data_IF_681433089635
#
_entry.id   IF_681433089635
#
_cell.length_a   1.000
_cell.length_b   1.000
_cell.length_c   1.000
_cell.angle_alpha   90.00
_cell.angle_beta   90.00
_cell.angle_gamma   90.00
#
_symmetry.space_group_name_H-M   'P 1'
#
loop_
_entity.id
_entity.type
_entity.pdbx_description
1 polymer ?
#
# COMPACT_ATOMS: atom_id res chain seq x y z
N UNK A 1 -24.85 19.06 -0.09
CA UNK A 1 -23.53 19.52 -0.05
C UNK A 1 -22.58 18.96 -0.88
N UNK A 2 -22.40 17.91 -1.26
CA UNK A 2 -21.99 16.90 -2.31
C UNK A 2 -21.97 16.82 -4.22
N UNK A 3 -23.90 17.51 -4.02
CA UNK A 3 -24.26 17.18 -5.30
C UNK A 3 -23.74 17.51 -6.52
N UNK A 4 -23.03 18.60 -6.63
CA UNK A 4 -22.77 19.14 -7.76
C UNK A 4 -21.25 18.11 -8.21
N UNK A 5 -20.81 17.23 -6.94
CA UNK A 5 -19.73 16.68 -6.91
C UNK A 5 -20.04 14.93 -7.26
N UNK A 6 -21.35 14.98 -6.93
CA UNK A 6 -22.01 13.45 -7.27
C UNK A 6 -22.29 13.46 -8.66
N UNK A 7 -23.17 14.25 -9.20
CA UNK A 7 -23.42 14.84 -10.88
C UNK A 7 -22.47 14.92 -11.99
N UNK A 8 -21.14 15.30 -11.77
CA UNK A 8 -20.24 15.60 -12.40
C UNK A 8 -19.29 14.10 -11.84
N UNK A 9 -19.69 13.42 -11.39
CA UNK A 9 -19.16 12.30 -11.09
C UNK A 9 -19.21 11.56 -11.86
N UNK A 10 -21.05 11.15 -11.62
CA UNK A 10 -22.04 10.50 -12.66
C UNK A 10 -21.57 11.02 -14.21
N UNK A 11 -22.07 11.87 -14.15
CA UNK A 11 -21.90 12.24 -15.73
C UNK A 11 -20.40 12.15 -16.72
N UNK A 12 -19.11 12.23 -15.58
CA UNK A 12 -17.97 11.98 -16.39
C UNK A 12 -17.20 10.66 -16.37
N UNK A 13 -17.67 9.92 -15.14
CA UNK A 13 -16.54 8.75 -14.78
C UNK A 13 -17.45 7.32 -15.91
N UNK A 14 -16.68 7.36 -16.24
CA UNK A 14 -17.24 5.45 -16.72
C UNK A 14 -17.15 4.76 -15.84
N UNK A 15 -18.87 4.57 -15.15
CA UNK A 15 -18.35 3.36 -13.71
C UNK A 15 -20.15 4.10 -13.49
N UNK A 16 -19.58 3.18 -11.99
CA UNK A 16 -21.19 3.14 -11.23
C UNK A 16 -20.64 4.86 -9.69
N UNK A 17 -21.96 5.43 -9.43
CA UNK A 17 -21.16 6.49 -8.80
C UNK A 17 -22.46 6.26 -7.43
N UNK A 18 -22.15 6.51 -6.35
CA UNK A 18 -22.93 5.70 -5.45
C UNK A 18 -22.38 6.79 -4.08
N UNK A 19 -23.26 8.01 -4.01
CA UNK A 19 -23.66 8.93 -2.81
C UNK A 19 -24.58 8.45 -1.65
N UNK A 20 -25.76 7.61 -2.22
CA UNK A 20 -26.85 6.87 -1.33
C UNK A 20 -26.49 6.47 0.43
N UNK A 21 -27.27 6.35 1.11
CA UNK A 21 -26.54 6.30 2.39
C UNK A 21 -26.49 4.38 2.74
N UNK A 22 -26.89 3.96 1.66
CA UNK A 22 -26.89 2.25 2.07
C UNK A 22 -25.58 1.62 1.11
N UNK A 23 -24.79 2.19 0.44
CA UNK A 23 -24.08 2.15 -0.32
C UNK A 23 -22.68 3.28 0.71
N UNK A 24 -22.73 4.40 1.06
CA UNK A 24 -21.72 4.70 2.13
C UNK A 24 -21.53 4.44 3.64
N UNK A 25 -22.81 3.56 3.91
CA UNK A 25 -22.77 2.73 5.34
C UNK A 25 -22.11 1.29 4.46
N UNK A 26 -21.92 0.49 3.74
CA UNK A 26 -21.29 -0.75 3.53
C UNK A 26 -19.93 -0.40 3.26
N UNK A 27 -19.29 0.96 2.67
CA UNK A 27 -17.71 1.14 2.48
C UNK A 27 -17.20 1.57 4.15
N UNK A 28 -18.51 1.84 5.31
CA UNK A 28 -18.26 2.43 6.55
C UNK A 28 -17.19 1.31 7.04
N UNK A 29 -17.71 -0.16 6.95
CA UNK A 29 -17.43 -1.17 8.09
C UNK A 29 -17.48 -0.66 9.55
N UNK A 30 -16.96 -1.89 10.05
CA UNK A 30 -17.28 -1.81 11.80
C UNK A 30 -16.28 -0.35 12.60
N UNK A 31 -15.69 0.50 11.11
CA UNK A 31 -14.70 1.59 11.60
C UNK A 31 -15.95 2.46 11.94
N UNK A 32 -17.52 2.37 11.41
CA UNK A 32 -18.61 3.18 11.38
C UNK A 32 -18.09 4.90 10.98
N UNK A 33 -16.87 4.67 10.02
CA UNK A 33 -16.38 5.71 9.29
C UNK A 33 -16.75 6.27 7.88
N UNK A 34 -17.95 6.16 7.29
CA UNK A 34 -18.67 6.51 5.91
C UNK A 34 -18.11 7.63 4.96
N UNK A 35 -17.66 7.19 3.99
CA UNK A 35 -17.10 7.81 2.94
C UNK A 35 -17.50 9.08 2.80
N UNK A 36 -17.39 9.82 1.90
CA UNK A 36 -17.96 11.34 0.84
C UNK A 36 -19.01 10.53 0.16
N UNK A 37 -18.48 9.53 -0.82
CA UNK A 37 -19.05 8.71 -2.06
C UNK A 37 -18.21 7.62 -2.36
N UNK A 38 -18.68 7.15 -3.29
CA UNK A 38 -18.10 6.10 -3.77
C UNK A 38 -18.16 6.11 -5.01
N UNK A 39 -16.75 6.34 -5.67
CA UNK A 39 -16.82 5.66 -7.61
C UNK A 39 -16.37 4.46 -8.50
N UNK A 40 -17.18 3.99 -8.81
CA UNK A 40 -16.69 2.00 -9.38
C UNK A 40 -16.28 2.36 -10.47
N UNK A 41 -14.90 2.91 -11.28
CA UNK A 41 -14.45 3.03 -12.50
C UNK A 41 -14.58 1.49 -13.13
N UNK A 42 -14.97 1.78 -14.61
CA UNK A 42 -14.83 0.31 -15.25
C UNK A 42 -13.77 0.03 -16.14
N UNK A 43 -12.65 1.12 -16.24
CA UNK A 43 -11.28 1.26 -16.31
C UNK A 43 -10.46 2.03 -15.53
N UNK A 44 -9.07 1.96 -15.70
CA UNK A 44 -8.03 2.83 -15.52
C UNK A 44 -8.19 4.38 -16.18
N UNK A 45 -8.55 4.69 -17.06
CA UNK A 45 -8.88 6.02 -17.52
C UNK A 45 -10.07 6.15 -16.90
N UNK A 46 -11.28 5.46 -16.36
CA UNK A 46 -12.12 6.15 -15.75
C UNK A 46 -12.22 6.35 -14.39
N UNK A 47 -10.99 5.69 -13.35
CA UNK A 47 -10.48 6.01 -12.67
C UNK A 47 -9.48 7.25 -12.18
N UNK A 48 -8.38 7.28 -13.69
CA UNK A 48 -7.96 8.86 -13.55
C UNK A 48 -9.03 9.77 -13.85
N UNK A 49 -10.29 9.66 -14.53
CA UNK A 49 -11.35 10.96 -14.75
C UNK A 49 -12.08 11.48 -13.38
N UNK A 50 -12.38 10.20 -12.52
CA UNK A 50 -12.91 10.31 -11.08
C UNK A 50 -12.13 11.11 -10.15
N UNK A 51 -10.41 10.71 -10.42
CA UNK A 51 -9.38 11.68 -9.60
C UNK A 51 -9.48 12.99 -9.95
N UNK A 52 -9.29 13.27 -11.38
CA UNK A 52 -9.68 14.37 -12.16
C UNK A 52 -10.54 15.26 -11.91
N UNK A 53 -12.14 14.89 -11.23
CA UNK A 53 -13.32 15.49 -10.88
C UNK A 53 -13.11 15.86 -9.54
N UNK A 54 -12.57 14.53 -8.48
CA UNK A 54 -12.30 14.84 -7.05
C UNK A 54 -11.63 16.12 -6.87
N UNK A 55 -10.11 16.75 -7.43
CA UNK A 55 -9.22 16.94 -7.79
C UNK A 55 -10.23 18.68 -7.84
N UNK A 56 -10.96 18.53 -9.04
CA UNK A 56 -11.65 19.94 -9.55
C UNK A 56 -12.23 20.19 -7.85
N UNK A 57 -13.26 19.16 -7.53
CA UNK A 57 -14.20 19.94 -6.43
C UNK A 57 -12.99 19.94 -4.82
N UNK A 58 -12.04 19.37 -4.67
CA UNK A 58 -11.20 20.16 -4.19
C UNK A 58 -11.44 18.62 -2.74
N UNK A 59 -11.73 17.93 -3.27
CA UNK A 59 -12.56 16.38 -2.48
C UNK A 59 -11.17 15.68 -2.44
N UNK A 60 -10.83 15.11 -1.21
CA UNK A 60 -9.66 13.95 -1.00
C UNK A 60 -10.41 12.35 -1.77
N UNK A 61 -9.50 11.76 -2.04
CA UNK A 61 -9.48 10.25 -3.06
C UNK A 61 -9.39 9.16 -1.92
N UNK A 62 -9.77 8.10 -2.06
CA UNK A 62 -9.32 6.86 -1.02
C UNK A 62 -8.97 5.95 -2.51
N UNK A 63 -7.84 5.02 -2.54
CA UNK A 63 -8.22 3.75 -4.05
C UNK A 63 -8.78 2.95 -2.57
N UNK A 64 -9.18 2.17 -3.39
CA UNK A 64 -9.66 0.54 -2.75
C UNK A 64 -10.31 -0.28 -3.86
N UNK A 65 -8.96 -1.51 -3.53
CA UNK A 65 -9.10 -2.89 -3.90
C UNK A 65 -10.52 -4.08 -3.31
N UNK A 66 -10.28 -5.08 -3.36
CA UNK A 66 -11.05 -5.92 -2.46
C UNK A 66 -11.57 -5.94 -0.98
N UNK A 67 -11.09 -4.63 0.00
CA UNK A 67 -11.58 -3.96 0.60
C UNK A 67 -11.01 -4.94 2.39
N UNK A 68 -10.44 -6.37 2.36
CA UNK A 68 -9.82 -7.26 3.08
C UNK A 68 -9.00 -6.49 4.05
N UNK A 69 -8.87 -5.12 4.07
CA UNK A 69 -7.61 -4.50 5.07
C UNK A 69 -8.38 -4.54 6.58
N UNK A 70 -7.99 -4.43 7.63
CA UNK A 70 -7.92 -5.28 8.82
C UNK A 70 -7.70 -3.80 10.09
N UNK A 71 -7.09 -2.96 9.05
CA UNK A 71 -6.76 -1.70 9.72
C UNK A 71 -7.05 -0.42 9.21
N UNK A 72 -8.24 -0.27 8.66
CA UNK A 72 -9.05 0.89 8.42
C UNK A 72 -8.54 1.42 7.25
N UNK A 73 -7.31 0.85 6.43
CA UNK A 73 -6.55 1.63 5.29
C UNK A 73 -7.76 1.83 4.36
N UNK A 74 -8.44 1.45 4.01
CA UNK A 74 -10.06 1.33 2.57
C UNK A 74 -10.97 2.38 3.38
N UNK A 75 -10.51 2.98 4.59
CA UNK A 75 -11.75 3.96 5.14
C UNK A 75 -11.05 5.34 5.61
N UNK A 76 -11.77 6.59 4.72
CA UNK A 76 -11.62 8.08 5.43
C UNK A 76 -12.90 8.60 5.03
N UNK A 77 -12.79 9.98 5.62
CA UNK A 77 -13.69 10.81 4.48
C UNK A 77 -13.29 11.30 3.25
N UNK A 78 -13.51 10.48 1.96
CA UNK A 78 -13.18 10.79 0.75
C UNK A 78 -14.34 10.23 0.20
N UNK A 79 -13.72 10.13 -1.63
CA UNK A 79 -14.76 9.67 -2.44
C UNK A 79 -13.56 8.53 -2.43
N UNK A 80 -14.03 7.19 -2.18
CA UNK A 80 -13.57 5.93 -2.47
C UNK A 80 -13.58 5.78 -4.03
N UNK A 81 -12.46 5.16 -4.57
CA UNK A 81 -12.56 4.44 -6.10
C UNK A 81 -12.47 3.17 -5.69
N UNK A 82 -13.50 2.55 -5.58
CA UNK A 82 -13.84 0.85 -5.68
C UNK A 82 -13.19 0.27 -7.18
N UNK A 83 -11.91 -0.25 -7.00
CA UNK A 83 -11.47 -0.90 -8.28
C UNK A 83 -11.90 -2.88 -8.23
N UNK A 84 -13.04 -2.95 -7.47
CA UNK A 84 -13.20 -4.11 -6.45
C UNK A 84 -14.63 -5.62 -7.95
N UNK A 85 -15.27 -4.56 -8.23
CA UNK A 85 -16.22 -4.66 -9.04
C UNK A 85 -15.97 -5.06 -10.63
N UNK A 86 -15.13 -4.68 -11.36
CA UNK A 86 -14.16 -4.34 -13.01
C UNK A 86 -12.99 -4.77 -12.85
N UNK A 87 -13.00 -5.83 -12.17
CA UNK A 87 -11.78 -6.64 -12.11
C UNK A 87 -10.97 -6.92 -13.12
N UNK A 88 -9.52 -6.66 -12.92
CA UNK A 88 -8.16 -6.88 -14.24
C UNK A 88 -8.07 -8.24 -14.34
N UNK A 89 -7.53 -8.27 -15.37
CA UNK A 89 -6.54 -9.71 -16.58
C UNK A 89 -5.33 -9.75 -15.78
N UNK A 90 -4.57 -10.61 -15.47
CA UNK A 90 -3.00 -10.68 -15.30
C UNK A 90 -2.59 -10.35 -16.96
N UNK A 91 -2.02 -9.31 -17.13
CA UNK A 91 -1.79 -8.93 -18.58
C UNK A 91 -0.46 -9.98 -18.94
N UNK A 92 0.58 -10.65 -18.11
CA UNK A 92 1.43 -11.29 -18.74
C UNK A 92 1.50 -12.61 -17.56
N UNK A 93 2.20 -13.44 -17.89
CA UNK A 93 2.03 -14.78 -17.01
C UNK A 93 3.55 -15.33 -16.83
N UNK A 94 4.47 -15.62 -16.78
CA UNK A 94 5.93 -16.45 -17.27
C UNK A 94 5.76 -17.52 -15.58
N UNK A 95 5.45 -18.50 -16.15
CA UNK A 95 5.91 -19.68 -15.32
C UNK A 95 6.72 -20.27 -15.23
N UNK A 96 7.99 -20.07 -15.63
CA UNK A 96 9.18 -20.34 -15.77
C UNK A 96 10.30 -19.58 -15.29
N UNK A 97 9.86 -18.86 -14.76
CA UNK A 97 10.43 -17.46 -13.68
C UNK A 97 9.24 -16.79 -12.86
N UNK A 98 8.43 -17.97 -12.50
CA UNK A 98 7.92 -17.33 -11.50
C UNK A 98 7.21 -16.12 -11.31
N UNK A 99 7.31 -15.10 -12.49
CA UNK A 99 6.75 -14.00 -12.42
C UNK A 99 5.46 -13.87 -12.87
N UNK A 100 4.64 -12.80 -12.82
CA UNK A 100 3.40 -12.02 -13.38
C UNK A 100 3.41 -10.40 -13.47
N UNK A 101 3.11 -9.94 -14.75
CA UNK A 101 2.51 -8.62 -14.54
C UNK A 101 0.76 -8.62 -14.38
N UNK A 102 0.16 -8.30 -13.47
CA UNK A 102 -1.25 -7.59 -13.51
C UNK A 102 -1.55 -6.36 -12.93
N UNK A 103 -2.90 -6.29 -13.71
CA UNK A 103 -3.14 -4.74 -13.49
C UNK A 103 -3.61 -4.63 -11.74
N UNK A 104 -3.18 -3.35 -11.00
CA UNK A 104 -3.78 -3.49 -9.59
C UNK A 104 -5.33 -3.80 -8.94
N UNK A 105 -6.27 -3.86 -9.92
CA UNK A 105 -7.45 -4.43 -9.73
C UNK A 105 -7.52 -6.05 -9.85
N UNK A 106 -6.58 -6.49 -9.74
CA UNK A 106 -6.55 -8.24 -10.37
C UNK A 106 -6.82 -9.19 -8.86
N UNK A 107 -8.21 -10.16 -9.35
CA UNK A 107 -7.81 -10.41 -8.16
C UNK A 107 -6.98 -11.79 -7.92
N UNK A 108 -6.50 -12.09 -6.93
CA UNK A 108 -5.37 -13.46 -6.56
C UNK A 108 -6.16 -14.45 -6.74
N UNK A 109 -7.55 -14.90 -6.49
CA UNK A 109 -8.38 -16.12 -6.95
C UNK A 109 -8.65 -16.11 -8.27
N UNK A 110 -8.44 -14.78 -9.24
CA UNK A 110 -8.89 -15.21 -10.76
C UNK A 110 -7.45 -15.42 -11.72
N UNK A 111 -6.08 -14.64 -10.94
CA UNK A 111 -4.71 -14.94 -11.06
C UNK A 111 -4.59 -16.85 -10.70
N UNK A 112 -5.01 -17.20 -9.40
CA UNK A 112 -5.02 -18.39 -9.32
C UNK A 112 -5.63 -19.36 -10.55
N UNK A 113 -6.90 -19.18 -11.07
CA UNK A 113 -7.42 -19.83 -11.38
C UNK A 113 -6.89 -19.51 -13.22
N UNK A 114 -5.81 -18.79 -13.41
CA UNK A 114 -5.28 -19.27 -14.61
C UNK A 114 -3.79 -19.79 -14.45
N UNK A 115 -3.83 -20.12 -13.35
CA UNK A 115 -2.41 -21.07 -13.83
C UNK A 115 -2.67 -22.38 -13.45
N UNK A 116 -1.94 -22.81 -14.44
CA UNK A 116 -2.03 -24.94 -14.37
C UNK A 116 -1.07 -25.44 -13.49
N UNK A 117 -0.94 -24.57 -12.42
CA UNK A 117 0.08 -25.35 -11.30
C UNK A 117 -0.53 -24.81 -10.01
N UNK A 118 0.19 -25.03 -8.75
CA UNK A 118 -0.26 -25.24 -7.33
C UNK A 118 -0.96 -23.62 -6.85
N UNK A 119 -1.78 -22.71 -6.25
CA UNK A 119 -2.50 -21.68 -6.06
C UNK A 119 -1.41 -20.54 -5.53
N UNK A 120 -1.24 -19.81 -6.36
CA UNK A 120 -0.23 -18.49 -5.52
C UNK A 120 -0.72 -17.84 -4.20
N UNK A 121 -0.34 -18.73 -3.42
CA UNK A 121 -0.97 -17.63 -2.14
C UNK A 121 -0.36 -16.04 -2.04
N UNK A 122 -0.13 -15.37 -2.25
CA UNK A 122 0.38 -14.21 -1.26
C UNK A 122 -0.28 -14.04 -0.08
N UNK A 123 1.17 -14.86 0.69
CA UNK A 123 1.07 -14.27 2.05
C UNK A 123 1.54 -13.24 2.47
N UNK A 124 1.20 -12.38 3.16
CA UNK A 124 1.83 -11.25 3.44
C UNK A 124 3.03 -11.38 4.10
N UNK A 125 3.27 -13.11 4.19
CA UNK A 125 5.01 -13.72 4.82
C UNK A 125 5.65 -14.32 4.44
N UNK A 126 4.96 -15.25 3.51
CA UNK A 126 6.04 -16.29 2.64
C UNK A 126 6.53 -16.37 1.07
N UNK A 127 7.64 -15.83 0.96
CA UNK A 127 8.87 -16.01 0.01
C UNK A 127 9.70 -17.03 1.23
N UNK A 128 9.69 -18.52 0.68
CA UNK A 128 11.07 -19.28 1.22
C UNK A 128 10.61 -19.97 0.09
N UNK A 129 11.66 -20.31 -0.96
CA UNK A 129 12.13 -20.89 -1.87
C UNK A 129 13.14 -20.83 -2.55
N UNK A 130 13.88 -19.82 -2.67
CA UNK A 130 15.22 -18.95 -3.14
C UNK A 130 15.67 -17.99 -2.31
N UNK A 131 16.10 -18.36 -1.31
CA UNK A 131 16.81 -17.94 -0.07
C UNK A 131 18.70 -17.82 -0.38
N UNK A 132 18.76 -16.98 -0.79
CA UNK A 132 20.44 -16.52 -0.70
C UNK A 132 20.90 -15.74 0.27
N UNK A 133 21.44 -16.16 1.37
CA UNK A 133 21.89 -15.75 2.59
C UNK A 133 22.57 -14.14 2.15
N UNK A 134 22.08 -13.62 2.67
CA UNK A 134 22.47 -11.71 2.42
C UNK A 134 23.66 -11.58 3.89
N UNK A 135 24.39 -12.71 3.70
CA UNK A 135 25.58 -12.87 4.68
C UNK A 135 26.24 -11.85 5.40
N UNK A 136 25.90 -11.06 6.20
CA UNK A 136 26.69 -9.93 6.90
C UNK A 136 25.89 -8.58 6.53
N UNK A 137 25.13 -8.64 6.31
CA UNK A 137 24.46 -6.81 5.62
C UNK A 137 23.88 -5.98 6.88
N UNK A 138 23.63 -4.95 7.05
CA UNK A 138 23.07 -4.54 8.50
C UNK A 138 21.85 -3.55 7.85
N UNK A 139 21.07 -3.87 8.65
CA UNK A 139 19.53 -3.47 7.75
C UNK A 139 19.21 -2.92 9.43
N UNK A 140 18.37 -1.48 8.88
CA UNK A 140 17.26 -0.61 9.81
C UNK A 140 16.06 -1.11 9.28
N UNK A 141 15.16 -1.62 10.46
CA UNK A 141 13.73 -2.02 10.21
C UNK A 141 12.90 -1.26 10.73
N UNK A 142 12.25 -0.44 10.37
CA UNK A 142 11.11 0.28 11.13
C UNK A 142 9.71 -0.98 10.77
N UNK A 143 9.32 -1.40 11.83
CA UNK A 143 7.39 -1.79 12.27
C UNK A 143 6.92 -1.26 11.11
N UNK A 144 6.33 -1.43 10.50
CA UNK A 144 4.88 -1.39 9.56
C UNK A 144 3.84 -1.15 11.11
N UNK A 145 3.35 -0.20 10.66
CA UNK A 145 2.31 0.37 11.56
C UNK A 145 1.27 -0.89 11.93
N UNK A 146 0.87 -1.84 11.29
CA UNK A 146 -0.15 -2.66 11.92
C UNK A 146 0.97 -3.51 12.39
N UNK A 147 2.38 -3.81 12.31
CA UNK A 147 3.01 -4.73 12.43
C UNK A 147 3.44 -4.69 14.28
N UNK A 148 3.35 -3.08 14.73
CA UNK A 148 3.65 -2.00 15.86
C UNK A 148 2.08 -2.40 16.65
N UNK A 149 0.86 -2.51 15.90
CA UNK A 149 -0.47 -2.87 16.76
C UNK A 149 -1.15 -3.67 17.22
N UNK A 150 -0.65 -4.83 15.93
CA UNK A 150 -1.62 -5.85 15.95
C UNK A 150 -1.21 -7.25 15.73
N UNK A 151 0.04 -7.46 15.06
CA UNK A 151 0.82 -8.95 14.53
C UNK A 151 1.80 -8.75 15.10
N UNK A 152 2.89 -7.83 15.58
CA UNK A 152 4.31 -7.96 16.21
C UNK A 152 5.12 -7.99 15.51
N UNK A 153 6.36 -8.16 15.18
CA UNK A 153 7.76 -8.08 14.22
C UNK A 153 8.20 -9.18 14.23
N UNK A 154 8.37 -10.20 15.41
CA UNK A 154 9.20 -11.17 15.14
C UNK A 154 9.28 -12.33 14.35
N UNK A 155 8.66 -12.05 13.33
CA UNK A 155 8.37 -12.90 11.85
C UNK A 155 9.22 -12.75 11.38
N UNK A 156 9.13 -11.38 11.21
CA UNK A 156 10.22 -11.15 9.94
C UNK A 156 11.56 -10.59 10.41
N UNK A 157 11.33 -10.46 11.82
CA UNK A 157 13.21 -9.85 12.47
C UNK A 157 13.71 -11.76 12.37
N UNK A 158 12.82 -12.65 12.43
CA UNK A 158 13.00 -14.04 12.47
C UNK A 158 13.79 -14.81 11.17
N UNK A 159 12.99 -14.15 9.72
CA UNK A 159 13.16 -13.95 8.15
C UNK A 159 14.61 -13.59 8.37
N UNK A 160 14.49 -12.11 8.58
CA UNK A 160 15.98 -11.41 8.32
C UNK A 160 17.03 -12.15 9.37
N UNK A 161 17.33 -12.88 10.10
CA UNK A 161 18.02 -13.47 10.82
C UNK A 161 18.69 -14.71 10.09
N UNK A 162 17.77 -15.57 9.57
CA UNK A 162 18.26 -16.72 9.06
C UNK A 162 18.61 -16.33 7.63
N UNK A 163 18.26 -14.97 7.23
CA UNK A 163 18.67 -14.29 5.61
C UNK A 163 20.35 -14.16 6.19
N UNK A 164 20.67 -13.84 7.16
CA UNK A 164 21.98 -13.40 7.47
C UNK A 164 22.51 -11.67 7.38
N UNK A 165 21.12 -11.17 7.73
CA UNK A 165 20.76 -9.84 7.76
C UNK A 165 20.88 -9.23 9.35
N UNK A 166 21.75 -8.39 9.38
CA UNK A 166 21.95 -7.99 11.02
C UNK A 166 20.93 -6.64 11.35
N UNK A 167 19.31 -6.86 11.32
CA UNK A 167 18.32 -6.11 11.53
C UNK A 167 18.32 -5.19 12.72
N UNK A 168 18.72 -4.13 12.63
CA UNK A 168 17.93 -3.31 13.96
C UNK A 168 16.32 -3.30 13.85
N UNK A 169 15.30 -3.61 14.40
CA UNK A 169 13.92 -3.31 14.12
C UNK A 169 13.77 -2.06 15.27
N UNK A 170 13.62 -0.70 14.63
CA UNK A 170 13.71 0.34 15.44
C UNK A 170 12.26 0.67 16.37
N UNK A 171 12.01 1.03 17.37
CA UNK A 171 10.88 1.78 18.26
C UNK A 171 10.86 3.23 17.53
N UNK A 172 10.53 3.39 16.60
CA UNK A 172 10.24 5.28 16.44
C UNK A 172 8.78 4.84 15.39
N UNK A 173 8.32 6.40 16.02
CA UNK A 173 7.07 6.30 15.81
C UNK A 173 6.41 6.31 13.68
N UNK A 174 5.46 6.76 13.66
CA UNK A 174 5.09 6.94 12.47
C UNK A 174 6.23 7.30 10.89
N UNK A 175 6.17 6.39 9.99
CA UNK A 175 7.01 6.93 8.67
C UNK A 175 6.15 8.17 8.16
N UNK A 176 5.08 8.90 8.65
CA UNK A 176 4.65 10.15 7.90
C UNK A 176 3.33 10.14 7.19
N UNK A 177 3.43 9.19 6.74
CA UNK A 177 1.99 8.85 5.54
C UNK A 177 1.12 8.18 6.68
N UNK A 178 0.59 8.51 7.64
CA UNK A 178 -1.35 7.98 8.15
C UNK A 178 -2.27 8.10 7.35
N UNK A 179 -2.93 7.53 7.05
CA UNK A 179 -3.89 8.16 5.61
C UNK A 179 -3.27 8.28 4.72
N UNK A 180 -3.83 10.26 4.21
CA UNK A 180 -3.60 11.03 3.79
C UNK A 180 -2.75 11.81 3.80
N UNK A 181 -2.24 12.00 4.76
CA UNK A 181 -1.03 12.92 5.42
C UNK A 181 0.38 12.50 4.75
N UNK A 182 0.82 13.69 4.20
CA UNK A 182 1.81 13.62 3.19
C UNK A 182 1.52 13.61 1.26
N UNK A 183 -0.05 13.22 1.56
CA UNK A 183 -0.01 13.29 -0.41
C UNK A 183 -1.20 14.39 -0.42
N UNK A 184 -2.13 14.77 0.68
CA UNK A 184 -3.11 15.62 0.56
C UNK A 184 -2.45 17.66 0.40
N UNK A 185 -3.09 18.41 -0.08
CA UNK A 185 -2.44 19.68 0.02
C UNK A 185 -2.57 19.87 1.52
N UNK A 186 -1.52 20.98 2.20
CA UNK A 186 -1.42 21.03 3.62
C UNK A 186 -1.55 20.22 4.49
N UNK A 187 -1.08 19.25 4.56
CA UNK A 187 -1.05 17.99 5.33
C UNK A 187 0.84 17.51 5.22
N UNK A 188 1.42 18.09 4.36
CA UNK A 188 2.79 17.86 4.18
C UNK A 188 3.67 17.68 5.20
N UNK A 189 3.40 19.40 6.29
CA UNK A 189 4.41 19.45 7.19
C UNK A 189 4.05 18.38 8.27
N UNK A 190 3.01 18.23 8.68
CA UNK A 190 2.64 17.41 9.92
C UNK A 190 3.17 15.87 9.52
N UNK A 191 2.97 15.42 7.78
CA UNK A 191 3.65 13.91 7.71
C UNK A 191 4.98 13.80 7.94
N UNK A 192 6.01 15.25 6.92
CA UNK A 192 7.21 15.45 7.60
C UNK A 192 7.49 15.23 9.30
N UNK A 193 6.85 15.95 10.17
CA UNK A 193 6.75 16.70 11.42
C UNK A 193 6.73 14.98 11.99
N UNK A 194 6.09 14.07 11.86
CA UNK A 194 5.77 12.40 12.08
C UNK A 194 6.80 11.58 12.59
N UNK A 195 7.38 11.71 11.18
CA UNK A 195 8.72 11.22 10.61
C UNK A 195 9.90 11.66 11.35
N UNK A 196 10.35 12.71 11.26
CA UNK A 196 11.78 13.98 11.44
C UNK A 196 12.36 13.28 12.66
N UNK A 197 11.47 12.88 14.05
CA UNK A 197 11.68 12.68 15.23
C UNK A 197 12.35 11.50 15.68
N UNK A 198 12.26 10.72 14.87
CA UNK A 198 12.11 9.06 14.63
C UNK A 198 12.83 8.13 13.20
N UNK A 199 12.16 8.21 12.54
CA UNK A 199 12.86 7.72 11.26
C UNK A 199 13.94 8.18 10.58
N UNK A 200 13.22 8.92 10.15
CA UNK A 200 14.60 9.76 9.06
C UNK A 200 16.08 10.40 10.19
N UNK A 201 16.16 10.49 10.89
CA UNK A 201 17.41 10.82 11.92
C UNK A 201 18.66 9.40 11.45
N UNK A 202 17.82 8.12 11.86
CA UNK A 202 18.08 6.52 12.04
C UNK A 202 18.54 6.34 10.58
N UNK A 203 18.12 6.54 9.68
CA UNK A 203 18.14 6.24 8.47
C UNK A 203 19.33 6.95 7.72
N UNK A 204 19.27 8.23 8.02
CA UNK A 204 20.60 8.83 7.50
C UNK A 204 21.75 9.03 8.41
N UNK A 205 21.56 8.42 9.43
CA UNK A 205 22.67 8.22 10.63
C UNK A 205 23.29 6.63 10.08
N UNK A 206 22.77 5.85 9.38
CA UNK A 206 23.29 4.51 8.52
C UNK A 206 23.98 4.46 7.99
N UNK A 207 25.10 3.91 8.46
CA UNK A 207 26.20 3.62 7.64
C UNK A 207 26.71 3.06 6.47
N UNK A 208 27.32 3.40 6.04
CA UNK A 208 27.42 2.90 4.29
C UNK A 208 26.95 1.51 4.08
N UNK A 209 25.85 1.05 3.15
CA UNK A 209 25.79 -0.36 2.77
C UNK A 209 24.89 -0.64 4.09
N UNK A 210 24.10 -0.28 4.85
CA UNK A 210 23.14 -0.18 5.66
C UNK A 210 21.61 -0.28 4.65
N UNK A 211 20.83 -1.05 4.83
CA UNK A 211 19.61 -1.46 3.83
C UNK A 211 18.64 -1.23 4.38
N UNK A 212 17.49 -0.06 4.18
CA UNK A 212 16.04 -0.11 5.40
C UNK A 212 14.83 -0.79 4.33
N UNK A 213 14.57 -2.22 4.58
CA UNK A 213 13.63 -2.90 4.31
C UNK A 213 12.68 -2.08 4.61
N UNK A 214 11.42 -1.83 3.73
CA UNK A 214 10.42 -1.36 3.78
C UNK A 214 9.25 -2.16 2.87
N UNK A 215 7.98 -2.72 3.73
CA UNK A 215 7.22 -3.38 2.70
C UNK A 215 6.06 -2.41 2.68
N UNK A 216 5.48 -1.75 3.06
CA UNK A 216 4.61 -0.31 2.53
C UNK A 216 5.02 0.66 1.34
N UNK A 217 4.36 0.67 0.26
CA UNK A 217 4.38 1.91 -0.51
C UNK A 217 4.45 2.76 0.26
N UNK A 218 3.37 3.64 0.86
CA UNK A 218 3.75 4.65 1.64
C UNK A 218 5.29 4.97 2.70
N UNK A 219 5.53 3.69 3.02
CA UNK A 219 7.01 3.63 4.15
C UNK A 219 8.19 3.96 3.14
N UNK A 220 8.24 3.01 2.52
CA UNK A 220 8.99 3.36 0.73
C UNK A 220 9.32 4.18 0.34
N UNK A 221 8.07 5.32 0.20
CA UNK A 221 8.22 6.33 -1.20
C UNK A 221 8.35 7.76 0.17
N UNK A 222 8.12 7.42 1.91
CA UNK A 222 8.37 8.63 2.37
C UNK A 222 10.04 8.43 2.98
N UNK A 223 10.30 7.22 2.78
CA UNK A 223 11.80 6.91 3.08
C UNK A 223 12.23 7.81 2.13
N UNK A 224 12.30 7.42 1.12
CA UNK A 224 13.26 8.39 0.10
C UNK A 224 12.84 9.39 0.01
N UNK A 225 11.29 10.03 -0.05
CA UNK A 225 11.24 11.69 0.32
C UNK A 225 12.40 12.46 1.18
N UNK A 226 12.09 11.56 2.37
CA UNK A 226 12.74 12.28 3.41
C UNK A 226 14.15 12.16 3.56
N UNK A 227 14.86 10.91 2.97
CA UNK A 227 16.39 10.71 3.28
C UNK A 227 17.45 10.60 1.86
N UNK A 228 16.64 10.57 0.78
CA UNK A 228 17.32 9.74 -0.49
C UNK A 228 17.66 8.55 -0.53
N UNK A 229 17.50 7.55 0.35
CA UNK A 229 17.45 5.96 0.04
C UNK A 229 16.33 5.68 -0.47
N UNK A 230 16.47 4.65 -0.95
CA UNK A 230 15.70 3.46 -1.91
C UNK A 230 15.60 2.52 -0.67
N UNK A 231 14.72 2.40 -0.08
CA UNK A 231 13.84 1.36 0.55
C UNK A 231 13.22 0.12 0.03
N UNK A 232 14.00 -1.24 -0.22
CA UNK A 232 13.79 -1.97 -0.73
C UNK A 232 12.39 -2.72 0.00
N UNK A 233 11.94 -3.82 -0.80
CA UNK A 233 11.05 -4.44 -0.15
C UNK A 233 12.09 -5.70 0.61
N UNK A 234 11.33 -6.40 1.69
CA UNK A 234 12.01 -7.07 2.62
C UNK A 234 12.09 -8.31 1.94
N UNK A 235 11.68 -8.73 0.88
CA UNK A 235 11.64 -9.95 -0.25
C UNK A 235 12.61 -9.42 -1.59
N UNK A 236 13.26 -8.49 -1.90
CA UNK A 236 14.28 -8.45 -2.11
C UNK A 236 15.60 -8.82 -1.90
N UNK A 237 15.69 -8.36 -0.18
CA UNK A 237 16.98 -8.72 0.20
C UNK A 237 17.75 -9.88 0.16
N UNK A 238 17.04 -11.20 0.13
CA UNK A 238 17.72 -12.67 -0.10
C UNK A 238 17.76 -12.86 -1.48
N UNK A 239 17.25 -12.01 -2.71
CA UNK A 239 17.14 -12.14 -3.93
C UNK A 239 18.43 -11.12 -4.66
N UNK A 240 18.96 -10.44 -4.27
CA UNK A 240 19.52 -9.83 -4.51
C UNK A 240 21.17 -10.22 -4.43
N UNK A 241 22.06 -10.88 -5.68
CA UNK A 241 23.66 -10.95 -5.76
C UNK A 241 24.43 -9.89 -5.27
N UNK A 242 25.66 -10.34 -4.94
CA UNK A 242 26.59 -9.93 -4.72
C UNK A 242 27.49 -8.53 -5.73
#
# INVERSE_FOLDING_TARGET
MFDTLERDLAVRVDGEVRFDAGSRAAYASDYRQPPIGVAVPRSIDAAVEAVAVCREHGVPVLSQGGGTSLAGQCRNAAVVIDRSRYRGRPVSLDTGRRRAVVEPRACLDDLNAELAAPPVVLRPDAFTDNFHPGAGRAAIAQPHCHQHTVWGVEADAEVLRRAGVQAEVLDVGCCGPAGNFGFERGRYEVSVGAAEPGLWPRVRDAGPGTTVPADGFSCRTRIADGTGVRAPHLAELPAEPL
#
